data_IF_472272178566
#
_entry.id   IF_472272178566
#
_cell.length_a   1.000
_cell.length_b   1.000
_cell.length_c   1.000
_cell.angle_alpha   90.00
_cell.angle_beta   90.00
_cell.angle_gamma   90.00
#
_symmetry.space_group_name_H-M   'P 1'
#
loop_
_entity.id
_entity.type
_entity.pdbx_description
1 polymer ?
#
# COMPACT_ATOMS: atom_id res chain seq x y z
N UNK A 1 -15.20 -30.18 -21.33
CA UNK A 1 -14.62 -29.97 -19.80
C UNK A 1 -13.84 -28.94 -19.82
N UNK A 2 -14.29 -27.93 -18.60
CA UNK A 2 -13.64 -26.53 -18.78
C UNK A 2 -12.32 -26.82 -18.22
N UNK A 3 -11.11 -26.33 -18.22
CA UNK A 3 -9.89 -26.42 -17.72
C UNK A 3 -9.64 -26.05 -15.99
N UNK A 4 -9.41 -26.72 -15.32
CA UNK A 4 -8.91 -26.63 -14.36
C UNK A 4 -8.21 -25.24 -14.11
N UNK A 5 -8.29 -24.39 -13.09
CA UNK A 5 -7.83 -23.34 -12.67
C UNK A 5 -6.47 -23.59 -12.26
N UNK A 6 -5.61 -22.49 -12.75
CA UNK A 6 -4.36 -22.88 -12.23
C UNK A 6 -4.27 -22.18 -11.00
N UNK A 7 -2.46 -22.82 -10.03
CA UNK A 7 -2.26 -21.46 -9.19
C UNK A 7 -3.25 -21.66 -7.94
N UNK A 8 -4.24 -22.65 -8.01
CA UNK A 8 -5.48 -22.44 -6.64
C UNK A 8 -6.58 -21.33 -7.17
N UNK A 9 -6.69 -20.96 -7.92
CA UNK A 9 -7.66 -19.95 -8.14
C UNK A 9 -9.11 -20.20 -8.15
N UNK A 10 -9.76 -19.47 -7.57
CA UNK A 10 -11.66 -19.88 -7.70
C UNK A 10 -11.90 -20.35 -9.26
N UNK A 11 -12.85 -21.63 -9.32
CA UNK A 11 -13.57 -21.88 -10.28
C UNK A 11 -14.16 -21.13 -10.88
N UNK A 12 -14.59 -20.25 -10.22
CA UNK A 12 -15.76 -19.06 -10.22
C UNK A 12 -15.70 -17.76 -10.17
N UNK A 13 -15.11 -16.61 -11.45
CA UNK A 13 -15.05 -15.88 -11.11
C UNK A 13 -16.00 -14.77 -10.81
N UNK A 14 -15.79 -13.91 -9.90
CA UNK A 14 -16.51 -13.24 -9.00
C UNK A 14 -15.99 -11.55 -8.86
N UNK A 15 -16.58 -10.58 -9.56
CA UNK A 15 -16.12 -9.18 -9.47
C UNK A 15 -16.86 -8.32 -8.26
N UNK A 16 -16.23 -7.99 -8.13
CA UNK A 16 -16.12 -6.89 -6.35
C UNK A 16 -17.59 -5.78 -7.43
N UNK A 17 -18.49 -5.71 -6.66
CA UNK A 17 -20.03 -4.76 -6.73
C UNK A 17 -19.61 -3.25 -6.76
N UNK A 18 -18.40 -2.70 -6.01
CA UNK A 18 -17.48 -1.71 -5.48
C UNK A 18 -16.65 -0.85 -6.52
N UNK A 19 -15.59 -2.47 -7.39
CA UNK A 19 -14.23 -1.58 -8.09
C UNK A 19 -14.32 -2.71 -8.86
N UNK A 20 -13.89 -2.63 -10.07
CA UNK A 20 -13.26 -3.70 -10.89
C UNK A 20 -12.49 -4.83 -10.71
N UNK A 21 -12.27 -5.26 -8.79
CA UNK A 21 -11.18 -6.63 -8.93
C UNK A 21 -12.20 -7.40 -8.99
N UNK A 22 -11.34 -8.41 -9.24
CA UNK A 22 -12.03 -10.16 -9.01
C UNK A 22 -11.29 -10.80 -7.80
N UNK A 23 -11.87 -11.89 -7.44
CA UNK A 23 -11.46 -12.85 -6.83
C UNK A 23 -10.26 -13.76 -7.52
N UNK A 24 -10.05 -13.66 -8.64
CA UNK A 24 -8.69 -14.30 -9.46
C UNK A 24 -7.39 -13.68 -9.10
N UNK A 25 -7.45 -12.42 -8.57
CA UNK A 25 -6.23 -11.41 -8.26
C UNK A 25 -5.87 -11.65 -6.95
N UNK A 26 -4.10 -12.61 -7.23
CA UNK A 26 -3.53 -12.91 -5.99
C UNK A 26 -3.60 -11.46 -5.15
N UNK A 27 -2.93 -12.12 -3.65
CA UNK A 27 -2.81 -10.88 -3.25
C UNK A 27 -0.89 -10.49 -3.20
N UNK A 28 -1.07 -9.42 -2.75
CA UNK A 28 0.75 -8.43 -2.99
C UNK A 28 1.24 -9.67 -1.76
N UNK A 29 1.94 -10.38 -1.70
CA UNK A 29 3.48 -11.05 -1.06
C UNK A 29 4.61 -10.29 -0.63
N UNK A 30 4.94 -9.58 0.03
CA UNK A 30 6.55 -9.60 0.07
C UNK A 30 7.31 -10.47 -0.53
N UNK A 31 8.89 -9.65 -0.75
CA UNK A 31 9.18 -10.48 -2.20
C UNK A 31 10.02 -11.28 -1.57
N UNK A 32 10.64 -11.23 -0.44
CA UNK A 32 11.15 -12.61 0.39
C UNK A 32 10.70 -13.23 0.71
N UNK A 33 8.90 -13.42 0.61
CA UNK A 33 8.24 -14.45 1.03
C UNK A 33 7.45 -15.04 -0.10
N UNK A 34 8.14 -14.72 -1.58
CA UNK A 34 7.60 -15.52 -2.74
C UNK A 34 7.66 -17.05 -2.98
N UNK A 35 7.05 -17.92 -3.59
CA UNK A 35 7.36 -18.91 -3.87
C UNK A 35 6.91 -18.95 -4.97
N UNK A 36 8.24 -19.42 -5.75
CA UNK A 36 8.20 -19.42 -7.63
C UNK A 36 6.76 -20.58 -7.86
N UNK A 37 6.19 -21.52 -6.93
CA UNK A 37 5.52 -22.29 -7.22
C UNK A 37 3.90 -21.79 -7.22
N UNK A 38 4.05 -20.55 -6.01
CA UNK A 38 2.63 -20.06 -6.01
C UNK A 38 2.00 -20.76 -4.95
N UNK A 39 2.09 -22.32 -4.63
CA UNK A 39 1.29 -22.42 -3.73
C UNK A 39 1.31 -22.25 -2.67
N UNK A 40 -0.33 -21.91 -1.89
CA UNK A 40 -0.84 -21.34 -1.22
C UNK A 40 -0.92 -20.05 -1.20
N UNK A 41 -1.18 -19.37 -2.43
CA UNK A 41 -1.50 -17.81 -3.02
C UNK A 41 -2.45 -17.62 -2.02
N UNK A 42 -2.47 -16.31 -1.60
CA UNK A 42 -3.71 -16.00 -1.20
C UNK A 42 -3.90 -15.03 -2.43
N UNK A 43 -5.61 -15.08 -2.38
CA UNK A 43 -5.97 -14.29 -3.08
C UNK A 43 -6.76 -13.15 -2.44
N UNK A 44 -7.74 -12.31 -3.40
CA UNK A 44 -8.54 -11.09 -3.08
C UNK A 44 -9.85 -11.89 -2.17
N UNK A 45 -10.29 -11.20 -1.56
CA UNK A 45 -11.44 -12.02 -0.62
C UNK A 45 -12.55 -11.16 -1.20
N UNK A 46 -13.89 -11.65 -1.67
CA UNK A 46 -14.87 -10.72 -1.73
C UNK A 46 -15.92 -11.62 -0.76
N UNK A 47 -16.49 -10.56 0.21
CA UNK A 47 -17.51 -10.65 1.33
C UNK A 47 -18.98 -11.15 0.69
N UNK A 48 -20.12 -11.60 1.51
CA UNK A 48 -20.99 -11.85 1.25
C UNK A 48 -21.87 -10.64 0.65
N UNK A 49 -21.81 -9.42 0.43
CA UNK A 49 -22.25 -8.69 0.11
C UNK A 49 -21.58 -7.91 -0.98
N UNK A 50 -20.46 -8.62 -1.18
CA UNK A 50 -19.83 -8.58 -2.74
C UNK A 50 -18.81 -7.67 -2.73
N UNK A 51 -18.28 -7.33 -1.62
CA UNK A 51 -17.46 -6.04 -1.32
C UNK A 51 -16.08 -6.54 -1.67
N UNK A 52 -14.99 -6.17 -2.35
CA UNK A 52 -13.73 -6.85 -1.72
C UNK A 52 -12.65 -6.56 -0.57
N UNK A 53 -11.48 -6.96 0.12
CA UNK A 53 -10.96 -6.20 0.92
C UNK A 53 -10.11 -5.15 0.63
N UNK A 54 -9.79 -4.89 -0.66
CA UNK A 54 -9.22 -3.46 -1.26
C UNK A 54 -10.11 -2.69 -1.03
N UNK A 55 -11.55 -2.30 -0.87
CA UNK A 55 -12.74 -1.64 -1.00
C UNK A 55 -12.92 -1.57 0.49
N UNK A 56 -12.99 -2.43 1.16
CA UNK A 56 -13.19 -2.33 2.65
C UNK A 56 -11.87 -1.64 3.21
N UNK A 57 -10.88 -2.02 2.81
CA UNK A 57 -9.41 -1.20 3.36
C UNK A 57 -9.39 0.19 2.93
N UNK A 58 -9.96 0.63 1.89
CA UNK A 58 -9.82 1.96 1.91
C UNK A 58 -11.17 2.22 2.63
N UNK A 59 -11.89 2.15 3.03
CA UNK A 59 -13.08 2.81 3.57
C UNK A 59 -12.45 3.03 5.10
N UNK A 60 -11.51 1.88 5.76
CA UNK A 60 -10.70 2.32 6.63
C UNK A 60 -10.02 3.48 6.56
N UNK A 61 -9.02 3.52 5.80
CA UNK A 61 -8.28 4.53 5.33
C UNK A 61 -8.70 5.88 5.64
N UNK A 62 -9.91 5.90 5.02
CA UNK A 62 -11.04 7.33 4.29
C UNK A 62 -11.64 7.55 5.71
N UNK A 63 -12.04 6.72 6.63
CA UNK A 63 -12.88 7.27 8.01
C UNK A 63 -12.54 6.78 9.26
N UNK A 64 -12.11 6.03 9.74
CA UNK A 64 -10.87 5.75 10.58
C UNK A 64 -9.90 6.01 10.81
N UNK A 65 -8.60 6.82 10.24
CA UNK A 65 -7.87 6.86 9.93
C UNK A 65 -7.95 8.46 10.20
N UNK A 66 -7.33 9.12 11.48
CA UNK A 66 -7.79 10.93 11.77
C UNK A 66 -6.42 11.20 10.95
N UNK A 67 -6.41 11.59 10.07
CA UNK A 67 -5.08 12.42 8.89
C UNK A 67 -3.96 13.10 10.07
N UNK A 68 -5.14 14.32 10.38
CA UNK A 68 -4.54 15.62 11.00
C UNK A 68 -3.92 14.90 12.30
N UNK A 69 -4.31 14.33 13.19
CA UNK A 69 -3.63 13.60 14.15
C UNK A 69 -2.36 13.23 13.69
N UNK A 70 -2.37 11.84 12.71
CA UNK A 70 -1.04 11.38 12.43
C UNK A 70 0.18 12.40 11.47
N UNK A 71 -0.74 14.10 10.78
CA UNK A 71 0.37 14.85 10.89
C UNK A 71 0.93 15.59 11.61
N UNK A 72 0.04 16.07 12.91
CA UNK A 72 0.74 16.07 13.65
C UNK A 72 2.01 15.28 14.67
N UNK A 73 1.97 14.05 14.30
CA UNK A 73 2.47 13.07 15.04
C UNK A 73 3.97 13.35 14.04
N UNK A 74 3.89 13.53 12.27
CA UNK A 74 4.71 13.61 11.92
C UNK A 74 5.25 14.57 12.02
N UNK A 75 4.90 15.61 11.97
CA UNK A 75 5.62 17.04 12.22
C UNK A 75 6.27 16.77 13.73
N UNK A 76 6.19 16.29 14.66
CA UNK A 76 6.91 16.17 16.04
C UNK A 76 8.20 15.18 15.64
N UNK A 77 7.83 14.33 14.82
CA UNK A 77 8.81 13.48 14.16
C UNK A 77 9.94 13.95 13.62
N UNK A 78 9.25 14.81 12.70
CA UNK A 78 10.46 15.58 12.24
C UNK A 78 11.15 16.98 13.08
N UNK A 79 10.63 17.59 13.70
CA UNK A 79 11.28 18.31 13.87
C UNK A 79 12.25 18.06 15.35
N UNK A 80 12.33 17.15 15.67
CA UNK A 80 13.05 16.16 16.56
C UNK A 80 14.94 15.55 15.76
N UNK A 81 14.44 15.52 14.24
CA UNK A 81 15.61 15.06 13.17
C UNK A 81 15.86 16.71 12.77
N UNK A 82 14.95 17.35 12.82
CA UNK A 82 15.62 18.52 11.55
C UNK A 82 16.91 19.06 12.47
N UNK A 83 17.58 19.25 10.95
CA UNK A 83 18.79 20.37 11.06
C UNK A 83 18.91 21.67 10.65
N UNK A 84 19.44 22.65 11.02
CA UNK A 84 20.04 24.24 10.76
C UNK A 84 20.77 24.29 10.28
N UNK A 85 21.51 23.10 10.50
CA UNK A 85 23.18 23.50 9.55
C UNK A 85 23.24 23.08 8.42
N UNK A 86 22.36 22.72 7.15
CA UNK A 86 22.47 22.09 5.61
C UNK A 86 22.68 20.99 5.33
N UNK A 87 22.94 20.20 6.56
CA UNK A 87 23.23 18.66 6.89
C UNK A 87 21.71 18.17 5.98
N UNK A 88 21.88 16.76 5.73
CA UNK A 88 20.90 16.09 5.62
C UNK A 88 20.28 15.30 6.96
N UNK A 89 19.21 15.02 6.75
CA UNK A 89 18.16 15.18 8.21
C UNK A 89 17.32 14.21 8.54
N UNK A 90 16.87 13.25 7.15
CA UNK A 90 16.16 12.16 6.77
C UNK A 90 16.93 11.71 5.71
N UNK A 91 16.57 10.53 5.60
CA UNK A 91 16.83 9.53 4.44
C UNK A 91 15.97 8.98 3.92
N UNK A 92 15.29 9.31 2.00
CA UNK A 92 14.09 8.37 1.73
C UNK A 92 14.43 7.72 0.69
N UNK A 93 14.33 6.33 0.76
CA UNK A 93 14.98 5.16 0.14
C UNK A 93 13.92 5.24 -1.45
N UNK A 94 14.73 5.39 -2.33
CA UNK A 94 13.76 5.89 -3.29
C UNK A 94 14.21 4.74 -4.50
N UNK A 95 13.14 3.90 -5.76
CA UNK A 95 13.62 3.05 -6.68
C UNK A 95 13.44 3.86 -7.76
N UNK A 96 13.42 4.70 -8.05
CA UNK A 96 13.30 5.80 -8.66
C UNK A 96 11.20 5.67 -9.53
N UNK A 97 10.82 5.46 -8.34
CA UNK A 97 9.43 5.22 -8.63
C UNK A 97 9.13 6.44 -8.18
N UNK A 98 7.22 6.82 -8.67
CA UNK A 98 6.40 7.96 -8.07
C UNK A 98 6.24 8.32 -6.52
N UNK A 99 6.57 7.37 -6.24
CA UNK A 99 5.80 7.20 -4.74
C UNK A 99 7.33 7.76 -3.76
N UNK A 100 8.69 7.16 -4.23
CA UNK A 100 9.49 7.92 -3.63
C UNK A 100 10.22 9.24 -3.44
N UNK A 101 9.91 9.60 -5.16
CA UNK A 101 9.80 11.21 -5.60
C UNK A 101 8.97 11.89 -4.80
N UNK A 102 7.95 11.83 -4.62
CA UNK A 102 6.76 12.43 -3.67
C UNK A 102 7.53 12.64 -2.60
N UNK A 103 7.39 11.56 -1.92
CA UNK A 103 7.79 10.99 -0.41
C UNK A 103 9.06 12.02 -0.10
N UNK A 104 10.38 12.39 -0.79
CA UNK A 104 11.09 13.50 -1.12
C UNK A 104 11.03 15.08 -1.53
N UNK A 105 9.90 15.14 -2.45
CA UNK A 105 9.46 16.46 -2.85
C UNK A 105 8.68 17.13 -1.34
N UNK A 106 7.75 16.19 -0.78
CA UNK A 106 6.68 16.89 0.24
C UNK A 106 7.61 16.97 1.75
N UNK A 107 8.80 16.34 1.54
CA UNK A 107 9.42 16.29 3.04
C UNK A 107 10.27 17.76 2.67
N UNK A 108 10.77 17.85 1.32
CA UNK A 108 11.33 19.04 1.51
C UNK A 108 10.86 20.73 1.43
N UNK A 109 9.80 20.23 0.53
CA UNK A 109 9.17 21.37 -0.10
C UNK A 109 7.78 22.09 0.97
N UNK A 110 7.41 20.86 1.72
CA UNK A 110 6.24 21.18 2.45
C UNK A 110 6.16 21.43 4.00
N UNK A 111 7.56 19.96 4.53
CA UNK A 111 8.24 20.16 5.51
C UNK A 111 9.61 20.89 5.93
N UNK A 112 9.85 21.42 4.83
CA UNK A 112 11.22 22.26 5.56
C UNK A 112 12.74 21.35 5.73
N UNK A 113 12.36 19.90 5.57
CA UNK A 113 13.16 18.96 5.66
C UNK A 113 14.39 18.72 4.60
N UNK A 114 15.62 18.28 5.06
CA UNK A 114 16.53 18.40 3.74
C UNK A 114 16.69 16.91 3.46
N UNK A 115 16.50 15.68 2.67
CA UNK A 115 16.31 14.70 2.31
C UNK A 115 17.75 14.09 1.82
N UNK A 116 17.89 13.16 2.09
CA UNK A 116 19.36 12.44 0.89
C UNK A 116 19.02 11.29 0.25
#
# INVERSE_FOLDING_TARGET
>A
MMPEPLFNLPKDVIFCKKCVMSNQRPASIPEFTHRFDRRGAVYLKINEDGICDACKHAEIKNSKINWEVREKELLKLLDKYRKSNGDHDCIVPGSGGKDSAFQAHILKSKYGMNPL
#
